data_IF_939791592466
#
_entry.id   IF_939791592466
#
_cell.length_a   1.000
_cell.length_b   1.000
_cell.length_c   1.000
_cell.angle_alpha   90.00
_cell.angle_beta   90.00
_cell.angle_gamma   90.00
#
_symmetry.space_group_name_H-M   'P 1'
#
loop_
_entity.id
_entity.type
_entity.pdbx_description
1 polymer ?
#
# COMPACT_ATOMS: atom_id res chain seq x y z
N UNK A 1 52.57 17.36 3.38
CA UNK A 1 51.47 17.82 3.97
C UNK A 1 50.71 16.81 5.23
N UNK A 2 50.28 16.85 6.21
CA UNK A 2 49.74 15.80 6.99
C UNK A 2 48.43 15.66 7.12
N UNK A 3 47.75 14.22 7.10
CA UNK A 3 46.92 13.73 7.09
C UNK A 3 45.72 13.70 8.72
N UNK A 4 46.05 14.88 9.01
CA UNK A 4 44.98 14.82 10.53
C UNK A 4 43.75 14.79 10.66
N UNK A 5 43.21 13.39 10.01
CA UNK A 5 41.80 13.01 10.69
C UNK A 5 41.75 11.40 10.29
N UNK A 6 42.56 11.03 11.33
CA UNK A 6 41.67 9.76 11.88
C UNK A 6 42.05 9.54 12.94
N UNK A 7 41.23 9.72 13.93
CA UNK A 7 41.28 9.66 15.47
C UNK A 7 41.61 8.51 16.11
N UNK A 8 42.48 7.89 16.71
CA UNK A 8 43.15 6.64 17.26
C UNK A 8 42.11 6.80 18.15
N UNK A 9 41.76 5.52 18.73
CA UNK A 9 42.15 4.82 19.87
C UNK A 9 42.51 3.29 19.82
N UNK A 10 43.23 2.50 20.93
CA UNK A 10 44.30 1.59 20.25
C UNK A 10 43.12 0.36 20.21
N UNK A 11 43.31 -0.38 19.05
CA UNK A 11 43.05 -1.78 19.16
C UNK A 11 44.46 -2.27 17.95
N UNK A 12 45.27 -2.97 18.15
CA UNK A 12 46.39 -4.03 16.92
C UNK A 12 45.27 -4.59 16.16
N UNK A 13 45.11 -3.90 15.00
CA UNK A 13 44.52 -4.74 14.31
C UNK A 13 45.62 -6.20 13.63
N UNK A 14 44.40 -7.27 13.60
CA UNK A 14 45.01 -8.29 12.91
C UNK A 14 45.73 -8.58 11.18
N UNK A 15 46.51 -9.01 10.61
CA UNK A 15 47.30 -9.23 9.63
C UNK A 15 45.68 -10.02 8.59
N UNK A 16 45.34 -9.29 7.93
CA UNK A 16 44.60 -9.53 6.59
C UNK A 16 42.93 -9.13 5.94
N UNK A 17 43.17 -7.83 6.16
CA UNK A 17 42.02 -7.32 5.67
C UNK A 17 42.63 -6.29 4.66
N UNK A 18 41.63 -5.92 3.52
CA UNK A 18 42.09 -5.27 2.32
C UNK A 18 40.77 -4.52 2.17
N UNK A 19 41.16 -3.13 2.53
CA UNK A 19 40.51 -1.99 2.14
C UNK A 19 40.50 -1.49 0.77
N UNK A 20 39.43 -1.80 0.19
CA UNK A 20 39.34 -0.97 -1.20
C UNK A 20 39.10 0.03 -1.41
N UNK A 21 39.61 1.22 -1.05
CA UNK A 21 39.19 2.45 -1.80
C UNK A 21 40.66 3.27 -1.53
N UNK A 22 41.07 3.18 -2.55
CA UNK A 22 41.63 4.29 -2.61
C UNK A 22 43.15 3.58 -4.12
N UNK A 23 42.41 4.68 -4.84
CA UNK A 23 42.67 4.59 -6.61
C UNK A 23 43.36 5.68 -6.84
N UNK A 24 45.03 5.10 -7.38
CA UNK A 24 45.99 5.89 -7.49
C UNK A 24 45.86 5.82 -9.25
N UNK A 25 46.16 7.05 -9.99
CA UNK A 25 46.31 6.69 -11.26
C UNK A 25 46.47 8.29 -11.81
N UNK A 26 47.26 8.79 -11.35
CA UNK A 26 47.78 9.65 -12.80
C UNK A 26 48.30 9.89 -13.73
N UNK A 27 48.23 11.03 -15.14
CA UNK A 27 49.45 11.13 -15.88
C UNK A 27 49.80 10.85 -17.42
N UNK A 28 49.52 11.87 -17.88
CA UNK A 28 49.87 12.20 -19.21
C UNK A 28 50.16 12.13 -20.61
N UNK A 29 49.45 13.08 -20.80
CA UNK A 29 50.13 13.18 -22.25
C UNK A 29 50.96 13.65 -23.42
N UNK A 30 51.03 12.53 -24.56
CA UNK A 30 51.85 13.43 -25.55
C UNK A 30 53.00 13.07 -26.24
N UNK A 31 52.97 11.83 -27.24
CA UNK A 31 53.64 12.28 -28.66
C UNK A 31 53.01 11.13 -30.00
N UNK A 32 53.22 11.94 -31.13
CA UNK A 32 53.17 12.24 -31.87
C UNK A 32 54.60 12.33 -32.79
N UNK A 33 55.18 11.73 -34.02
CA UNK A 33 54.85 11.32 -35.27
C UNK A 33 55.65 10.65 -35.95
N UNK A 34 54.80 10.47 -37.47
CA UNK A 34 55.23 9.94 -38.02
C UNK A 34 55.97 8.20 -38.98
N UNK A 35 55.29 7.67 -40.30
CA UNK A 35 55.74 6.87 -41.17
C UNK A 35 54.90 5.97 -41.83
N UNK A 36 54.55 6.62 -43.19
CA UNK A 36 53.81 5.53 -44.38
C UNK A 36 54.91 4.61 -44.71
N UNK A 37 54.10 3.69 -45.92
CA UNK A 37 53.13 3.42 -46.85
C UNK A 37 52.59 2.03 -46.75
N UNK A 38 51.42 1.44 -47.38
CA UNK A 38 51.27 0.68 -48.82
C UNK A 38 51.04 -0.45 -48.04
N UNK A 39 49.88 -1.58 -49.10
CA UNK A 39 49.50 -1.79 -49.89
C UNK A 39 48.51 -3.13 -49.89
N UNK A 40 47.14 -2.96 -50.77
CA UNK A 40 46.50 -4.41 -51.15
C UNK A 40 45.06 -3.77 -51.05
N UNK A 41 44.09 -3.53 -51.79
CA UNK A 41 42.87 -4.09 -52.25
C UNK A 41 43.02 -5.29 -53.78
N UNK A 42 42.38 -6.06 -53.79
CA UNK A 42 41.09 -5.46 -54.54
C UNK A 42 39.74 -6.43 -53.74
N UNK A 43 38.26 -6.47 -54.03
CA UNK A 43 37.64 -5.64 -55.31
C UNK A 43 35.94 -6.39 -54.47
N UNK A 44 35.08 -5.54 -54.88
CA UNK A 44 33.63 -6.53 -54.70
C UNK A 44 32.59 -5.10 -54.70
N UNK A 45 32.38 -4.37 -56.11
CA UNK A 45 31.52 -3.77 -56.45
C UNK A 45 30.21 -3.66 -55.71
N UNK A 46 29.46 -2.45 -55.37
CA UNK A 46 28.75 -1.71 -56.38
C UNK A 46 27.48 -2.10 -57.10
N UNK A 47 26.38 -1.07 -56.93
CA UNK A 47 25.63 -0.13 -56.65
C UNK A 47 24.13 -0.36 -56.91
N UNK A 48 23.12 0.51 -57.16
CA UNK A 48 22.44 1.66 -56.18
C UNK A 48 20.84 1.64 -56.13
N UNK A 49 19.79 2.34 -55.45
CA UNK A 49 18.93 3.04 -55.80
C UNK A 49 18.04 3.10 -54.34
N UNK A 50 17.93 4.33 -53.85
CA UNK A 50 17.42 5.60 -53.77
C UNK A 50 15.54 5.33 -54.13
N UNK A 51 14.62 6.00 -53.65
CA UNK A 51 14.00 7.69 -53.23
C UNK A 51 13.26 7.13 -52.04
N UNK A 52 13.54 7.86 -50.58
CA UNK A 52 13.24 9.12 -50.06
C UNK A 52 11.49 9.10 -50.16
N UNK A 53 10.55 9.03 -49.33
CA UNK A 53 9.90 10.21 -49.06
C UNK A 53 9.66 10.19 -47.52
N UNK A 54 10.04 11.45 -47.24
CA UNK A 54 10.15 12.21 -45.83
C UNK A 54 8.26 12.82 -45.83
N UNK A 55 7.69 12.60 -45.00
CA UNK A 55 6.27 13.11 -44.18
C UNK A 55 6.58 14.51 -43.47
N UNK A 56 7.13 15.85 -43.82
CA UNK A 56 7.28 17.00 -42.67
C UNK A 56 5.44 17.29 -42.82
N UNK A 57 4.54 18.02 -41.87
CA UNK A 57 4.37 19.02 -41.50
C UNK A 57 3.21 18.67 -40.33
N UNK A 58 3.59 19.19 -38.99
CA UNK A 58 2.52 20.52 -38.66
C UNK A 58 3.27 20.92 -37.41
N UNK A 59 4.34 21.94 -37.33
CA UNK A 59 4.20 23.10 -36.08
C UNK A 59 3.92 23.90 -36.05
N UNK A 60 2.59 23.50 -35.06
CA UNK A 60 1.51 24.78 -34.90
C UNK A 60 2.13 25.38 -33.63
N UNK A 61 2.71 26.52 -33.60
CA UNK A 61 3.10 27.31 -32.43
C UNK A 61 1.78 27.71 -31.50
N UNK A 62 1.68 27.18 -30.48
CA UNK A 62 1.08 27.96 -29.65
C UNK A 62 1.86 28.44 -28.22
N UNK A 63 2.20 29.59 -28.53
CA UNK A 63 2.61 30.26 -27.33
C UNK A 63 1.55 30.97 -26.73
N UNK A 64 1.85 30.53 -25.37
CA UNK A 64 0.27 30.87 -24.59
C UNK A 64 1.25 31.46 -22.78
N UNK A 65 1.60 32.80 -23.12
CA UNK A 65 1.77 32.64 -21.75
C UNK A 65 0.42 33.21 -20.85
N UNK A 66 0.66 31.89 -19.76
CA UNK A 66 -0.17 32.19 -18.28
C UNK A 66 0.61 33.28 -17.71
N UNK A 67 -0.12 34.36 -17.76
CA UNK A 67 0.07 35.26 -16.68
C UNK A 67 -0.48 34.95 -15.32
N UNK A 68 0.41 33.94 -14.29
CA UNK A 68 -0.57 33.98 -13.03
C UNK A 68 -0.67 35.54 -12.82
N UNK A 69 -1.41 36.51 -12.25
CA UNK A 69 -2.17 37.51 -11.16
C UNK A 69 -1.77 37.32 -9.76
N UNK A 70 -0.66 37.57 -9.56
CA UNK A 70 -0.48 37.24 -7.93
C UNK A 70 -1.33 38.38 -7.44
N UNK A 71 -2.44 38.25 -6.74
CA UNK A 71 -3.67 38.80 -5.64
C UNK A 71 -3.29 38.66 -4.45
N UNK A 72 -2.38 39.79 -4.21
CA UNK A 72 -2.01 39.93 -2.77
C UNK A 72 -3.18 40.32 -1.95
N UNK A 73 -4.15 40.23 -1.41
CA UNK A 73 -4.89 40.67 -0.38
C UNK A 73 -4.68 40.90 1.16
N UNK A 74 -4.03 41.89 1.51
CA UNK A 74 -3.72 42.35 2.55
C UNK A 74 -4.98 42.83 3.10
N UNK A 75 -5.37 42.50 4.12
CA UNK A 75 -6.55 43.05 5.11
C UNK A 75 -5.56 43.07 6.25
N UNK A 76 -5.49 44.35 6.43
CA UNK A 76 -5.02 44.33 7.84
C UNK A 76 -5.81 45.32 8.88
N UNK A 77 -5.53 45.30 9.94
CA UNK A 77 -5.78 45.88 11.02
C UNK A 77 -7.55 45.90 12.00
N UNK A 78 -7.46 45.11 13.33
CA UNK A 78 -7.60 45.59 14.17
C UNK A 78 -8.60 46.51 14.38
N UNK A 79 -9.31 46.16 15.67
CA UNK A 79 -9.93 46.88 17.07
C UNK A 79 -10.36 45.45 17.92
N UNK A 80 -9.26 45.52 19.22
CA UNK A 80 -8.98 46.68 20.50
C UNK A 80 -9.90 46.40 21.58
N UNK A 81 -9.83 45.81 22.71
CA UNK A 81 -10.15 45.95 23.87
C UNK A 81 -11.01 44.57 24.24
N UNK A 82 -10.67 44.27 25.19
CA UNK A 82 -10.84 42.84 26.21
C UNK A 82 -9.78 42.37 27.07
N UNK A 83 -9.77 43.51 28.34
CA UNK A 83 -8.74 43.31 29.64
C UNK A 83 -8.92 41.75 30.39
N UNK A 84 -7.93 41.79 31.20
CA UNK A 84 -7.62 40.61 32.02
C UNK A 84 -8.69 40.39 33.34
N UNK A 85 -8.73 39.11 33.82
CA UNK A 85 -8.39 38.63 35.46
C UNK A 85 -8.79 37.55 36.17
N UNK A 86 -8.29 36.94 36.50
CA UNK A 86 -8.38 36.33 37.79
C UNK A 86 -10.04 35.13 38.15
N UNK A 87 -9.64 34.05 39.12
CA UNK A 87 -8.75 33.70 39.56
C UNK A 87 -9.38 32.26 40.17
N UNK A 88 -8.82 31.42 40.94
CA UNK A 88 -9.39 30.73 41.87
C UNK A 88 -10.63 29.80 42.15
N UNK A 89 -10.53 28.34 42.34
CA UNK A 89 -10.29 27.49 43.06
C UNK A 89 -10.41 25.98 43.12
N UNK A 90 -9.46 25.16 43.22
CA UNK A 90 -9.36 24.15 43.97
C UNK A 90 -10.77 23.36 44.43
N UNK A 91 -10.98 22.02 45.15
CA UNK A 91 -9.67 20.82 45.40
C UNK A 91 -10.39 19.87 45.64
N UNK A 92 -9.70 18.41 45.69
CA UNK A 92 -9.84 17.53 46.05
C UNK A 92 -10.90 16.39 45.87
N UNK A 93 -10.55 15.42 46.03
CA UNK A 93 -10.76 14.13 46.56
C UNK A 93 -11.96 13.01 46.22
N UNK A 94 -11.57 11.61 45.71
CA UNK A 94 -10.71 11.00 46.09
C UNK A 94 -11.00 9.62 45.55
N UNK A 95 -10.41 8.08 46.78
CA UNK A 95 -9.02 7.46 45.67
C UNK A 95 -10.25 5.95 45.32
N UNK A 96 -9.87 5.07 44.24
CA UNK A 96 -9.26 3.91 44.54
C UNK A 96 -10.14 3.06 44.48
N UNK A 97 -9.94 1.40 43.56
CA UNK A 97 -10.33 0.38 43.64
C UNK A 97 -11.04 -0.73 42.45
N UNK A 98 -10.08 -1.61 42.49
CA UNK A 98 -10.33 -2.86 41.65
C UNK A 98 -10.15 -3.10 40.84
N UNK A 99 -8.49 -3.82 40.65
CA UNK A 99 -8.53 -4.79 40.15
C UNK A 99 -9.26 -6.35 39.77
N UNK A 100 -8.86 -6.30 38.54
CA UNK A 100 -9.06 -7.73 38.60
C UNK A 100 -8.71 -8.60 37.33
N UNK A 101 -7.54 -9.53 37.05
CA UNK A 101 -7.01 -9.74 36.38
C UNK A 101 -8.92 -10.57 35.46
N UNK A 102 -8.54 -11.35 34.23
CA UNK A 102 -8.82 -12.38 33.54
C UNK A 102 -8.36 -12.26 31.86
N UNK A 103 -7.89 -13.74 31.95
CA UNK A 103 -7.23 -14.62 30.69
C UNK A 103 -8.20 -15.05 30.03
N UNK A 104 -8.98 -15.03 28.49
CA UNK A 104 -9.60 -15.74 28.11
C UNK A 104 -10.15 -15.57 26.77
N UNK A 105 -9.13 -16.19 25.41
CA UNK A 105 -9.69 -16.47 24.48
C UNK A 105 -10.91 -16.58 23.47
N UNK A 106 -10.75 -16.77 21.90
CA UNK A 106 -11.38 -16.74 21.25
C UNK A 106 -12.40 -18.19 21.50
N UNK A 107 -13.83 -17.51 20.90
CA UNK A 107 -14.62 -18.55 20.25
C UNK A 107 -15.87 -18.63 20.47
N UNK A 108 -16.80 -17.92 20.17
CA UNK A 108 -18.37 -18.00 19.80
C UNK A 108 -18.96 -18.10 18.27
N UNK A 109 -19.29 -19.18 18.38
CA UNK A 109 -19.96 -20.25 17.29
C UNK A 109 -21.18 -20.56 17.91
N UNK A 110 -22.74 -20.81 17.70
CA UNK A 110 -23.85 -20.66 17.93
C UNK A 110 -24.10 -21.96 19.05
N UNK A 111 -24.50 -22.04 20.07
CA UNK A 111 -25.17 -23.03 19.93
C UNK A 111 -26.72 -23.31 19.84
N UNK A 112 -27.11 -24.73 18.89
CA UNK A 112 -28.46 -25.30 19.32
C UNK A 112 -28.45 -26.52 19.80
N UNK A 113 -28.28 -26.63 21.27
CA UNK A 113 -28.93 -27.61 22.01
C UNK A 113 -30.05 -28.24 21.57
N UNK A 114 -30.04 -29.65 21.07
CA UNK A 114 -30.94 -30.21 20.45
C UNK A 114 -31.07 -31.80 21.57
N UNK A 115 -31.94 -32.39 22.51
CA UNK A 115 -32.02 -33.21 23.28
C UNK A 115 -32.25 -34.91 22.37
N UNK A 116 -31.56 -35.45 22.83
CA UNK A 116 -31.89 -36.83 22.71
C UNK A 116 -33.04 -37.60 23.59
N UNK A 117 -33.65 -38.56 22.75
CA UNK A 117 -34.80 -39.50 23.62
C UNK A 117 -34.13 -40.76 22.99
N UNK A 118 -34.41 -41.75 23.58
CA UNK A 118 -35.46 -42.40 24.42
C UNK A 118 -35.26 -43.64 25.23
N UNK A 119 -35.96 -44.34 26.27
CA UNK A 119 -37.09 -45.58 25.90
C UNK A 119 -38.34 -45.40 26.64
N UNK A 120 -39.32 -45.58 25.84
CA UNK A 120 -40.65 -46.57 26.32
C UNK A 120 -41.56 -46.81 27.72
N UNK A 121 -42.86 -46.14 27.73
CA UNK A 121 -43.94 -47.28 27.01
C UNK A 121 -45.24 -46.46 27.50
N UNK A 122 -46.00 -47.41 26.67
CA UNK A 122 -47.26 -47.89 27.04
C UNK A 122 -48.60 -46.24 26.77
N UNK A 123 -49.46 -46.47 26.48
CA UNK A 123 -51.03 -46.77 26.22
C UNK A 123 -51.85 -46.22 24.80
N UNK A 124 -52.72 -46.32 24.30
CA UNK A 124 -53.31 -45.82 22.98
C UNK A 124 -54.96 -45.23 23.78
N UNK A 125 -55.07 -44.01 23.44
CA UNK A 125 -55.92 -44.19 22.21
C UNK A 125 -56.31 -42.93 21.45
N UNK A 126 -57.55 -42.07 20.57
CA UNK A 126 -58.20 -42.99 19.58
C UNK A 126 -58.19 -42.31 18.54
N UNK A 127 -58.88 -42.07 17.52
CA UNK A 127 -58.50 -41.64 16.15
C UNK A 127 -58.66 -40.35 15.90
N UNK A 128 -57.70 -39.73 15.50
CA UNK A 128 -57.22 -38.44 14.88
C UNK A 128 -57.67 -37.61 13.32
N UNK A 129 -58.53 -36.99 13.23
CA UNK A 129 -58.32 -36.04 12.25
C UNK A 129 -57.42 -35.50 11.28
N UNK A 130 -57.37 -35.97 10.23
CA UNK A 130 -55.97 -35.75 9.21
C UNK A 130 -56.07 -34.51 9.55
N UNK A 131 -54.66 -33.60 9.97
CA UNK A 131 -54.40 -32.20 9.94
C UNK A 131 -53.83 -31.82 8.61
N UNK A 132 -53.96 -30.91 8.13
CA UNK A 132 -53.80 -30.11 6.82
C UNK A 132 -52.26 -30.33 7.30
N UNK A 133 -51.68 -30.87 5.61
CA UNK A 133 -50.13 -30.47 5.83
C UNK A 133 -49.61 -28.97 6.01
N UNK A 134 -48.56 -29.28 6.75
CA UNK A 134 -48.15 -27.63 6.79
C UNK A 134 -47.53 -27.23 5.06
N UNK A 135 -47.82 -25.89 5.04
CA UNK A 135 -47.09 -25.42 3.71
C UNK A 135 -45.56 -25.49 3.58
N UNK A 136 -45.36 -26.09 2.41
CA UNK A 136 -43.70 -25.92 2.61
C UNK A 136 -43.07 -24.85 2.54
N UNK A 137 -41.99 -25.07 3.53
CA UNK A 137 -41.01 -24.09 3.60
C UNK A 137 -40.98 -23.44 2.51
N UNK A 138 -41.01 -22.55 1.78
CA UNK A 138 -40.42 -21.48 0.86
C UNK A 138 -38.74 -21.78 0.83
N UNK A 139 -38.19 -22.26 0.55
CA UNK A 139 -36.99 -22.43 0.45
C UNK A 139 -36.35 -20.68 0.02
N UNK A 140 -35.65 -20.30 0.59
CA UNK A 140 -34.82 -18.45 -0.49
C UNK A 140 -34.48 -18.83 -1.15
N UNK A 141 -35.01 -18.10 -2.09
CA UNK A 141 -33.95 -17.92 -3.59
C UNK A 141 -32.44 -18.49 -3.19
N UNK A 142 -32.06 -19.71 -4.03
CA UNK A 142 -30.47 -19.64 -3.76
C UNK A 142 -29.94 -18.79 -4.83
N UNK A 143 -29.49 -17.67 -4.11
CA UNK A 143 -28.78 -16.63 -5.02
C UNK A 143 -27.99 -17.36 -6.65
N UNK A 144 -27.57 -17.09 -7.29
CA UNK A 144 -26.78 -17.63 -8.51
C UNK A 144 -26.06 -18.22 -7.97
N UNK A 145 -25.20 -19.47 -7.88
CA UNK A 145 -23.66 -20.10 -7.60
C UNK A 145 -23.10 -19.89 -9.26
N UNK A 146 -22.63 -18.34 -9.39
CA UNK A 146 -21.45 -18.11 -10.65
C UNK A 146 -20.78 -18.62 -10.39
N UNK A 147 -19.34 -18.70 -11.42
CA UNK A 147 -18.29 -18.80 -10.85
C UNK A 147 -17.81 -17.59 -9.75
N UNK A 148 -17.24 -17.83 -8.40
CA UNK A 148 -16.88 -16.37 -7.94
C UNK A 148 -15.34 -16.73 -7.32
N UNK A 149 -14.69 -15.64 -7.79
CA UNK A 149 -13.07 -15.47 -7.43
C UNK A 149 -12.90 -15.12 -6.29
N UNK A 150 -12.19 -15.50 -5.46
CA UNK A 150 -11.12 -14.96 -4.23
C UNK A 150 -9.94 -15.17 -3.67
N UNK A 151 -9.09 -14.39 -3.86
CA UNK A 151 -7.88 -14.63 -3.26
C UNK A 151 -7.43 -13.38 -2.14
N UNK A 152 -6.40 -13.81 -1.51
CA UNK A 152 -5.67 -12.74 -0.27
C UNK A 152 -4.26 -12.46 -1.47
N UNK A 153 -3.74 -11.28 -1.10
CA UNK A 153 -2.64 -10.73 -1.48
C UNK A 153 -2.21 -9.70 -0.90
N UNK A 154 -0.97 -9.32 -0.46
CA UNK A 154 -0.33 -8.39 0.14
C UNK A 154 0.87 -9.02 0.77
N UNK A 155 1.84 -8.28 1.67
CA UNK A 155 2.95 -9.15 2.54
C UNK A 155 2.84 -10.13 3.31
N UNK A 156 4.10 -11.18 2.68
CA UNK A 156 3.74 -12.59 3.63
C UNK A 156 2.66 -13.45 3.44
N UNK A 157 1.81 -12.96 2.06
CA UNK A 157 0.57 -14.06 1.28
C UNK A 157 1.16 -14.73 0.22
N UNK A 158 1.32 -16.12 0.70
CA UNK A 158 1.55 -17.12 -0.87
C UNK A 158 0.00 -17.48 -1.31
N UNK A 159 -1.15 -16.67 -1.02
CA UNK A 159 -2.18 -16.50 -1.62
C UNK A 159 -2.47 -16.52 -3.11
N UNK A 160 -3.53 -16.29 -4.13
CA UNK A 160 -3.74 -16.34 -5.61
C UNK A 160 -3.62 -15.14 -6.27
N UNK A 161 -3.59 -14.34 -5.36
CA UNK A 161 -2.43 -12.60 -6.02
C UNK A 161 -1.41 -12.39 -5.92
N UNK A 162 -1.30 -11.18 -6.19
CA UNK A 162 0.50 -10.97 -6.22
C UNK A 162 0.88 -9.34 -5.34
N UNK A 163 2.17 -9.56 -4.93
CA UNK A 163 2.13 -7.83 -4.28
C UNK A 163 3.76 -7.68 -4.44
N UNK A 164 4.05 -6.45 -4.86
CA UNK A 164 5.05 -5.60 -5.22
C UNK A 164 5.13 -4.17 -4.81
N UNK A 165 6.81 -4.48 -4.47
CA UNK A 165 6.52 -2.55 -4.21
C UNK A 165 7.47 -2.12 -5.19
N UNK A 166 7.67 -0.81 -5.25
CA UNK A 166 8.52 -0.15 -6.37
C UNK A 166 9.33 1.14 -5.31
N UNK A 167 10.19 1.11 -5.60
CA UNK A 167 11.24 2.57 -5.40
C UNK A 167 11.26 2.32 -3.59
N UNK A 168 11.23 0.88 -3.68
CA UNK A 168 11.65 0.83 -1.74
C UNK A 168 13.11 0.81 -1.43
N UNK A 169 13.61 1.73 -0.88
CA UNK A 169 14.38 2.00 0.19
C UNK A 169 14.39 1.74 1.58
N UNK A 170 15.94 2.06 2.32
CA UNK A 170 16.08 1.97 3.63
C UNK A 170 16.71 2.55 4.05
N UNK A 171 15.71 3.27 5.17
CA UNK A 171 16.60 4.53 5.99
C UNK A 171 16.20 4.16 7.52
N UNK A 172 16.07 3.26 8.59
CA UNK A 172 15.73 2.94 9.50
C UNK A 172 13.97 3.31 9.64
N UNK A 173 13.86 4.22 10.69
CA UNK A 173 12.86 4.54 10.57
C UNK A 173 12.30 5.41 9.49
N UNK A 174 12.80 6.12 8.14
CA UNK A 174 12.65 7.44 7.93
C UNK A 174 12.35 6.43 6.24
N UNK A 175 12.93 5.25 6.05
CA UNK A 175 12.54 4.83 4.92
C UNK A 175 11.18 3.41 5.36
N UNK A 176 11.34 2.63 3.81
CA UNK A 176 10.77 1.50 4.19
C UNK A 176 11.08 0.03 5.29
N UNK A 177 10.32 -0.14 5.97
CA UNK A 177 10.67 -1.38 6.61
C UNK A 177 9.08 -2.27 6.93
N UNK A 178 9.57 -3.60 7.91
CA UNK A 178 8.29 -4.24 7.20
C UNK A 178 8.31 -4.56 9.29
N UNK A 179 6.86 -4.59 9.56
CA UNK A 179 6.01 -4.24 10.70
C UNK A 179 6.18 -5.93 11.09
N UNK A 180 6.45 -6.72 11.68
CA UNK A 180 6.20 -8.26 11.89
C UNK A 180 4.71 -9.02 12.14
N UNK A 181 3.99 -8.15 12.44
CA UNK A 181 2.81 -8.56 13.33
C UNK A 181 2.26 -7.04 13.18
N UNK A 182 0.37 -7.17 12.27
CA UNK A 182 -0.75 -6.17 12.52
C UNK A 182 -1.87 -6.63 11.08
N UNK A 183 -1.41 -7.28 10.49
CA UNK A 183 -2.53 -7.46 9.44
C UNK A 183 -2.67 -8.64 9.54
N UNK A 184 -3.86 -9.24 8.73
CA UNK A 184 -4.44 -10.65 8.19
C UNK A 184 -3.89 -11.52 8.26
N UNK A 185 -4.40 -12.98 9.24
CA UNK A 185 -3.60 -13.55 9.66
C UNK A 185 -4.26 -15.50 9.18
N UNK A 186 -3.93 -15.88 8.17
CA UNK A 186 -4.57 -16.87 7.93
C UNK A 186 -4.58 -16.86 6.37
N UNK A 187 -5.53 -17.93 5.93
CA UNK A 187 -5.52 -18.28 4.25
C UNK A 187 -4.41 -17.91 3.47
N UNK A 188 -3.36 -18.32 4.01
CA UNK A 188 -1.79 -18.36 3.54
C UNK A 188 -0.98 -17.18 3.64
N UNK A 189 -1.46 -16.04 4.63
CA UNK A 189 -0.71 -15.00 5.25
C UNK A 189 -0.78 -15.02 6.25
N UNK A 190 1.00 -14.16 6.54
CA UNK A 190 0.91 -14.05 8.00
C UNK A 190 1.24 -12.99 9.22
N UNK A 191 0.48 -11.85 8.58
CA UNK A 191 -0.24 -11.37 9.36
C UNK A 191 1.68 -10.01 9.28
N UNK A 192 2.15 -9.88 8.54
CA UNK A 192 3.12 -9.17 8.54
C UNK A 192 2.62 -7.48 7.84
N UNK A 193 3.26 -6.41 7.46
CA UNK A 193 2.84 -5.54 6.72
C UNK A 193 3.99 -4.60 6.42
N UNK A 194 3.87 -3.56 5.21
CA UNK A 194 4.85 -2.87 5.08
C UNK A 194 4.46 -1.37 5.56
N UNK A 195 5.43 -0.87 6.30
CA UNK A 195 5.38 0.63 6.57
C UNK A 195 5.72 1.48 5.42
N UNK A 196 5.19 2.37 4.80
CA UNK A 196 5.47 2.85 3.73
C UNK A 196 5.92 4.55 3.42
N UNK A 197 6.76 4.37 3.72
CA UNK A 197 7.51 6.32 4.10
C UNK A 197 6.30 7.15 3.29
N UNK A 198 5.81 8.18 3.70
CA UNK A 198 4.83 9.40 2.68
C UNK A 198 6.31 9.82 2.19
N UNK A 199 5.76 11.02 1.20
CA UNK A 199 6.25 11.96 0.40
C UNK A 199 6.93 13.10 0.89
N UNK A 200 6.14 13.16 2.36
CA UNK A 200 6.35 14.58 3.40
C UNK A 200 5.45 15.98 2.17
N UNK A 201 4.65 15.57 1.38
CA UNK A 201 3.86 16.50 0.59
C UNK A 201 2.30 15.81 0.67
N UNK A 202 1.48 16.85 0.94
CA UNK A 202 -0.23 16.40 0.62
C UNK A 202 -0.64 16.19 -0.66
N UNK A 203 0.04 16.91 -1.87
CA UNK A 203 -0.66 16.54 -2.52
C UNK A 203 0.76 16.08 -4.05
N UNK A 204 1.89 15.97 -3.69
CA UNK A 204 2.58 15.40 -4.26
C UNK A 204 3.06 14.16 -4.16
N UNK A 205 3.35 12.71 -5.09
CA UNK A 205 4.45 11.61 -4.70
C UNK A 205 5.73 11.51 -5.22
N UNK A 206 6.46 10.64 -4.09
CA UNK A 206 7.70 10.74 -4.40
C UNK A 206 8.05 9.52 -5.22
N UNK A 207 7.41 8.52 -5.77
CA UNK A 207 7.57 7.72 -6.43
C UNK A 207 7.01 5.90 -5.84
N UNK A 208 7.38 6.28 -4.48
CA UNK A 208 7.00 4.44 -3.56
C UNK A 208 5.58 4.27 -3.76
N UNK A 209 5.71 2.83 -4.43
CA UNK A 209 4.44 2.38 -4.50
C UNK A 209 4.84 0.93 -3.96
N UNK A 210 2.97 0.36 -3.31
CA UNK A 210 2.85 -0.84 -3.08
C UNK A 210 1.62 -0.96 -4.16
N UNK A 211 1.79 -2.11 -4.62
CA UNK A 211 0.83 -2.92 -5.30
C UNK A 211 0.53 -4.30 -5.39
N UNK A 212 -1.11 -4.14 -4.97
CA UNK A 212 -2.02 -5.42 -5.19
C UNK A 212 -2.15 -5.97 -6.87
N UNK A 213 -2.49 -7.35 -7.29
CA UNK A 213 -2.46 -7.75 -8.67
C UNK A 213 -3.43 -8.99 -8.50
N UNK A 214 -4.16 -9.23 -9.17
CA UNK A 214 -5.38 -10.55 -8.86
C UNK A 214 -5.27 -10.68 -10.53
N UNK A 215 -5.18 -11.50 -10.91
CA UNK A 215 -5.93 -12.66 -12.41
C UNK A 215 -7.28 -12.77 -12.09
N UNK A 216 -8.20 -12.55 -12.36
CA UNK A 216 -9.26 -13.03 -11.77
C UNK A 216 -10.27 -13.47 -13.18
N UNK A 217 -10.00 -13.95 -14.26
CA UNK A 217 -10.14 -14.56 -15.26
C UNK A 217 -11.47 -13.79 -16.19
N UNK A 218 -11.69 -14.46 -17.24
CA UNK A 218 -13.03 -13.95 -17.79
C UNK A 218 -14.32 -13.90 -17.28
N UNK A 219 -15.05 -12.80 -17.21
CA UNK A 219 -16.84 -13.07 -16.59
C UNK A 219 -17.28 -11.80 -16.00
N UNK A 220 -15.91 -11.30 -15.68
CA UNK A 220 -15.75 -10.06 -14.36
C UNK A 220 -15.63 -8.76 -14.58
N UNK A 221 -16.76 -8.04 -15.11
CA UNK A 221 -16.34 -6.62 -15.15
C UNK A 221 -16.09 -5.51 -13.79
N UNK A 222 -16.40 -6.18 -12.80
CA UNK A 222 -16.05 -5.50 -11.61
C UNK A 222 -15.92 -6.81 -10.45
N UNK A 223 -15.07 -6.13 -9.23
CA UNK A 223 -14.90 -6.85 -8.16
C UNK A 223 -15.62 -6.20 -6.82
N UNK A 224 -15.35 -6.61 -5.66
CA UNK A 224 -15.23 -5.95 -4.45
C UNK A 224 -13.73 -6.17 -4.00
N UNK A 225 -13.00 -5.51 -3.29
CA UNK A 225 -11.88 -5.35 -2.45
C UNK A 225 -11.91 -5.10 -0.89
N UNK A 226 -11.68 -6.02 0.01
CA UNK A 226 -11.19 -5.77 1.28
C UNK A 226 -10.28 -5.51 1.45
N UNK A 227 -9.88 -4.50 2.28
CA UNK A 227 -8.77 -3.87 2.84
C UNK A 227 -8.16 -3.70 4.14
N UNK A 228 -7.64 -4.75 4.10
CA UNK A 228 -6.89 -4.54 5.91
C UNK A 228 -5.97 -3.37 6.29
N UNK A 229 -6.64 -2.60 7.47
CA UNK A 229 -5.73 -1.48 8.04
C UNK A 229 -5.19 -2.16 9.43
N UNK A 230 -3.77 -2.74 9.37
CA UNK A 230 -3.19 -2.98 10.50
C UNK A 230 -3.51 -2.15 11.94
N UNK A 231 -3.37 -2.90 12.92
CA UNK A 231 -3.27 -2.48 13.99
C UNK A 231 -1.90 -1.42 14.41
N UNK A 232 -0.63 -2.23 13.97
CA UNK A 232 0.60 -1.27 14.08
C UNK A 232 0.73 -1.67 15.57
N UNK A 233 2.50 -1.63 15.65
CA UNK A 233 2.74 -1.23 16.96
C UNK A 233 2.88 -0.09 17.64
N UNK A 234 3.48 0.67 16.89
CA UNK A 234 3.37 2.13 16.43
C UNK A 234 1.86 2.92 15.91
N UNK A 235 2.01 3.93 16.47
CA UNK A 235 0.84 4.70 15.69
C UNK A 235 1.39 5.31 14.03
N UNK A 236 2.80 5.54 14.34
CA UNK A 236 3.40 5.81 13.04
C UNK A 236 3.06 5.16 11.87
N UNK A 237 3.41 3.81 12.45
CA UNK A 237 3.62 2.88 11.04
C UNK A 237 2.53 2.53 10.13
N UNK A 238 0.91 3.03 10.96
CA UNK A 238 -0.15 3.22 10.59
C UNK A 238 -0.87 4.76 10.33
N UNK A 239 -0.08 5.58 9.90
CA UNK A 239 -0.77 6.97 10.08
C UNK A 239 -1.31 7.71 8.94
N UNK A 240 -1.66 7.04 7.72
CA UNK A 240 -1.49 7.30 6.35
C UNK A 240 -3.27 8.16 6.64
N UNK A 241 -3.18 9.31 6.20
CA UNK A 241 -4.56 10.34 6.47
C UNK A 241 -4.64 11.26 5.34
N UNK A 242 -5.40 11.32 3.64
CA UNK A 242 -5.40 9.72 3.58
C UNK A 242 -4.26 8.98 3.38
N UNK A 243 -4.47 7.83 3.51
CA UNK A 243 -3.73 6.89 2.01
C UNK A 243 -4.08 7.07 1.00
N UNK A 244 -3.62 7.01 -0.28
CA UNK A 244 -4.75 6.86 -1.67
C UNK A 244 -3.88 5.53 -2.15
N UNK A 245 -4.94 5.65 -2.94
CA UNK A 245 -5.07 3.89 -3.91
C UNK A 245 -5.53 4.45 -5.08
N UNK A 246 -4.93 4.20 -6.31
CA UNK A 246 -5.20 4.21 -7.76
C UNK A 246 -5.60 2.72 -7.86
N UNK A 247 -6.48 2.44 -8.65
CA UNK A 247 -7.14 1.11 -9.44
C UNK A 247 -6.95 1.21 -11.21
N UNK A 248 -6.00 0.85 -11.56
CA UNK A 248 -4.98 0.39 -12.64
C UNK A 248 -5.50 -0.28 -13.96
N UNK A 249 -6.19 -0.01 -15.29
CA UNK A 249 -6.19 -1.27 -15.89
C UNK A 249 -4.98 -1.32 -16.80
N UNK A 250 -3.43 -1.20 -16.61
CA UNK A 250 -2.54 -1.63 -16.69
C UNK A 250 -1.35 -1.42 -15.37
N UNK A 251 -1.27 -2.78 -15.17
CA UNK A 251 -0.56 -2.66 -13.91
C UNK A 251 1.19 -2.69 -14.23
N UNK A 252 1.60 -2.41 -15.25
CA UNK A 252 2.93 -2.59 -15.69
C UNK A 252 3.05 -0.45 -16.10
N UNK A 253 1.78 0.32 -16.38
CA UNK A 253 1.86 1.84 -16.31
C UNK A 253 1.08 2.38 -15.15
N UNK A 254 1.65 2.84 -14.27
CA UNK A 254 1.01 4.04 -13.19
C UNK A 254 0.29 4.77 -13.75
N UNK A 255 0.22 5.69 -14.90
CA UNK A 255 -0.64 6.42 -15.43
C UNK A 255 -1.81 6.02 -15.40
N UNK A 256 -2.13 4.54 -15.87
CA UNK A 256 -3.21 4.01 -16.20
C UNK A 256 -4.54 3.82 -15.28
N UNK A 257 -4.86 5.11 -14.11
CA UNK A 257 -5.56 5.38 -13.27
C UNK A 257 -7.11 5.43 -14.19
N UNK A 258 -7.89 3.98 -13.21
CA UNK A 258 -9.30 4.25 -13.56
C UNK A 258 -9.93 4.52 -12.93
N UNK A 259 -9.95 4.33 -11.21
CA UNK A 259 -10.44 4.50 -10.45
C UNK A 259 -9.71 5.37 -9.30
N UNK A 260 -9.97 6.26 -8.04
CA UNK A 260 -9.43 6.53 -7.03
C UNK A 260 -9.98 6.27 -5.82
N UNK A 261 -9.51 6.09 -5.01
CA UNK A 261 -10.04 5.62 -3.42
C UNK A 261 -9.04 6.18 -2.24
N UNK A 262 -9.59 6.89 -1.18
CA UNK A 262 -8.67 6.80 0.01
C UNK A 262 -9.26 6.27 1.42
N UNK A 263 -7.92 6.50 1.80
CA UNK A 263 -8.48 5.16 3.29
C UNK A 263 -8.00 6.26 4.06
N UNK A 264 -8.88 6.72 5.62
CA UNK A 264 -7.89 6.64 6.68
C UNK A 264 -7.50 5.86 7.63
N UNK A 265 -6.26 5.84 7.69
CA UNK A 265 -5.61 4.98 8.15
C UNK A 265 -5.58 4.32 9.45
N UNK A 266 -5.81 6.05 10.10
CA UNK A 266 -5.90 6.20 11.73
C UNK A 266 -7.03 6.22 12.12
N UNK A 267 -7.72 6.28 11.85
CA UNK A 267 -9.67 6.15 12.05
C UNK A 267 -9.84 4.45 12.43
N UNK A 268 -8.77 3.46 11.20
CA UNK A 268 -9.60 2.09 10.86
C UNK A 268 -8.28 1.40 11.78
N UNK A 269 -7.57 1.54 12.15
CA UNK A 269 -6.27 0.69 12.41
C UNK A 269 -6.89 -0.86 12.92
N UNK A 270 -6.40 -1.79 13.05
CA UNK A 270 -6.87 -2.88 13.63
C UNK A 270 -8.13 -3.46 12.53
N UNK A 271 -8.69 -2.88 11.33
CA UNK A 271 -10.01 -3.27 10.72
C UNK A 271 -10.00 -3.70 10.01
N UNK A 272 -10.78 -3.20 8.91
CA UNK A 272 -10.90 -3.31 7.48
C UNK A 272 -11.71 -2.89 7.04
N UNK A 273 -11.99 -2.34 5.65
CA UNK A 273 -13.30 -1.87 4.74
C UNK A 273 -13.20 -2.42 3.40
N UNK A 274 -14.13 -2.51 3.16
CA UNK A 274 -14.92 -3.15 1.67
C UNK A 274 -15.07 -2.09 0.60
N UNK A 275 -13.95 -1.87 -0.57
CA UNK A 275 -14.24 -1.17 -1.54
C UNK A 275 -15.11 -1.52 -2.68
N UNK A 276 -16.18 -1.66 -2.78
CA UNK A 276 -17.37 -2.65 -3.95
C UNK A 276 -17.01 -1.73 -5.23
N UNK A 277 -17.20 -2.38 -6.57
CA UNK A 277 -17.66 -2.21 -7.90
C UNK A 277 -16.01 -1.49 -8.17
N UNK A 278 -14.79 -2.67 -8.00
CA UNK A 278 -13.63 -1.77 -8.64
C UNK A 278 -13.54 -2.73 -9.80
N UNK A 279 -13.14 -1.45 -10.93
CA UNK A 279 -13.32 -2.31 -12.21
C UNK A 279 -11.99 -3.08 -12.45
N UNK A 280 -12.07 -4.30 -13.26
CA UNK A 280 -11.35 -5.22 -14.00
C UNK A 280 -10.65 -4.80 -15.22
N UNK A 281 -10.27 -4.62 -15.65
CA UNK A 281 -9.01 -4.68 -16.91
C UNK A 281 -8.36 -5.77 -17.39
N UNK A 282 -8.57 -6.06 -18.50
CA UNK A 282 -7.83 -7.91 -19.20
C UNK A 282 -7.75 -8.39 -18.36
N UNK A 283 -8.99 -9.01 -17.77
CA UNK A 283 -8.96 -10.25 -16.43
C UNK A 283 -8.35 -9.85 -15.22
N UNK A 284 -7.90 -8.76 -14.64
CA UNK A 284 -7.07 -8.55 -13.56
C UNK A 284 -7.50 -7.19 -13.13
N UNK A 285 -7.06 -7.65 -11.55
CA UNK A 285 -7.75 -6.18 -10.94
C UNK A 285 -6.02 -5.62 -10.11
N UNK A 286 -6.23 -4.76 -10.17
CA UNK A 286 -4.68 -4.02 -9.74
C UNK A 286 -5.09 -2.70 -8.38
N UNK A 287 -4.42 -2.96 -7.61
CA UNK A 287 -5.02 -1.70 -6.45
C UNK A 287 -3.09 -1.41 -6.27
N UNK A 288 -3.25 0.39 -6.65
CA UNK A 288 -1.74 0.59 -5.84
C UNK A 288 -1.98 1.91 -4.77
N UNK A 289 -1.15 1.66 -3.91
CA UNK A 289 -1.04 2.63 -3.07
C UNK A 289 0.26 3.61 -3.63
N UNK A 290 0.38 4.89 -3.21
CA UNK A 290 1.21 5.96 -3.48
C UNK A 290 1.64 6.73 -2.41
N UNK A 291 2.78 6.98 -2.21
CA UNK A 291 3.33 7.46 -1.13
C UNK A 291 2.71 8.76 -0.43
N UNK A 292 1.91 9.37 -1.28
CA UNK A 292 1.44 10.72 -1.12
C UNK A 292 0.94 10.53 0.33
N UNK A 293 1.42 11.68 1.54
CA UNK A 293 1.16 11.67 3.13
C UNK A 293 2.15 13.14 3.39
N UNK A 294 1.59 13.17 4.46
CA UNK A 294 2.73 14.45 5.44
C UNK A 294 3.29 13.70 6.11
N UNK A 295 4.89 13.48 6.43
CA UNK A 295 5.72 12.83 7.33
C UNK A 295 6.00 13.31 8.69
N UNK A 296 5.99 14.64 8.52
CA UNK A 296 6.38 15.50 9.63
C UNK A 296 5.48 16.76 9.99
N UNK A 297 5.45 16.85 11.63
CA UNK A 297 4.43 17.50 12.51
C UNK A 297 4.72 16.68 13.98
N UNK A 298 3.66 17.45 14.56
CA UNK A 298 3.20 16.58 16.27
C UNK A 298 3.33 15.37 16.05
N UNK A 299 3.39 14.46 17.18
CA UNK A 299 2.97 13.24 17.47
C UNK A 299 3.06 12.62 16.08
N UNK A 300 1.86 11.44 16.04
CA UNK A 300 1.75 10.53 14.60
C UNK A 300 2.27 11.24 13.62
N UNK A 301 2.91 12.44 13.45
CA UNK A 301 3.19 12.77 11.81
C UNK A 301 4.47 12.75 11.98
N UNK A 302 5.33 12.48 12.94
CA UNK A 302 7.00 12.82 12.56
C UNK A 302 7.19 11.25 12.02
N UNK A 303 7.86 11.07 11.42
CA UNK A 303 8.14 9.73 10.45
C UNK A 303 6.77 8.77 10.57
N UNK A 304 6.12 9.45 9.82
CA UNK A 304 4.56 8.86 9.71
C UNK A 304 4.61 7.70 8.24
N UNK A 305 4.19 6.81 8.10
CA UNK A 305 4.42 5.75 6.94
C UNK A 305 2.93 5.51 6.64
N UNK A 306 1.97 5.19 5.56
CA UNK A 306 1.42 4.47 5.39
C UNK A 306 1.20 2.82 5.57
N UNK A 307 0.27 2.35 6.07
CA UNK A 307 0.34 0.94 5.93
C UNK A 307 -0.12 0.28 4.88
N UNK A 308 1.14 -0.96 3.93
CA UNK A 308 0.55 -1.67 3.04
C UNK A 308 0.03 -3.07 3.52
N UNK A 309 -0.82 -3.35 4.00
CA UNK A 309 -1.13 -4.84 4.51
C UNK A 309 -1.52 -6.01 3.42
N UNK A 310 -2.55 -7.03 3.64
CA UNK A 310 -3.19 -7.88 2.96
C UNK A 310 -4.59 -6.92 2.37
N UNK A 311 -4.82 -7.36 1.21
CA UNK A 311 -5.95 -7.08 0.48
C UNK A 311 -6.65 -9.06 0.12
N UNK A 312 -8.04 -8.78 -0.12
CA UNK A 312 -8.70 -9.23 -0.55
C UNK A 312 -9.73 -9.48 -1.54
N UNK A 313 -9.29 -9.92 -2.65
CA UNK A 313 -10.46 -9.39 -3.56
C UNK A 313 -11.61 -10.48 -4.32
N UNK A 314 -12.26 -10.20 -4.26
CA UNK A 314 -13.85 -11.39 -4.33
C UNK A 314 -14.92 -10.77 -5.65
N UNK A 315 -15.03 -11.66 -6.62
CA UNK A 315 -15.98 -11.23 -7.72
C UNK A 315 -16.43 -12.45 -7.96
N UNK A 316 -18.03 -11.43 -8.72
CA UNK A 316 -18.98 -12.67 -8.57
C UNK A 316 -19.46 -12.27 -9.79
N UNK A 317 -19.93 -13.15 -10.74
CA UNK A 317 -21.08 -13.05 -11.93
C UNK A 317 -22.27 -12.96 -12.11
#
# INVERSE_FOLDING_TARGET
>A
MACEQCGGDGTRALPGTNCRTCGAGGDTAGREPAGHPGHGRPAGRALPGRLLLLSRRNKLLLTGAVVVAVAALTVSAADLYGDTSQASEASRGGPAGGASDDIGYLGGAPQRIAPADPPSDAASPPPRQATPKPPAKVRPPQEARGPAYSAWAGPGCTGGGLYSEENRFSDGDDGWYTVSSGGHRGDGCDGRFTAVPMSGRSTKDSGGRATWSWYVGSGYDTCSVAVVVPAGPRDQDVAGRPTTYNVLSDPDDPGSVVKVFEIDQTELRGSGLVVEKVPVHDQRLTVQLVDRGVDRGEGERTGAHHAAAQMRAECRA
#
